data_IF_928194664006
#
_entry.id   IF_928194664006
#
_cell.length_a   1.000
_cell.length_b   1.000
_cell.length_c   1.000
_cell.angle_alpha   90.00
_cell.angle_beta   90.00
_cell.angle_gamma   90.00
#
_symmetry.space_group_name_H-M   'P 1'
#
loop_
_entity.id
_entity.type
_entity.pdbx_description
1 polymer ?
#
# COMPACT_ATOMS: atom_id res chain seq x y z
N UNK A 1 25.46 -25.96 -25.55
CA UNK A 1 26.57 -25.46 -24.48
C UNK A 1 26.21 -23.70 -25.02
N UNK A 2 25.55 -23.00 -23.70
CA UNK A 2 25.01 -21.58 -24.12
C UNK A 2 26.37 -20.52 -23.97
N UNK A 3 26.47 -20.14 -25.01
CA UNK A 3 27.95 -19.24 -25.42
C UNK A 3 28.51 -18.36 -24.59
N UNK A 4 29.47 -18.22 -24.76
CA UNK A 4 29.72 -17.22 -23.18
C UNK A 4 29.42 -15.99 -23.05
N UNK A 5 29.11 -15.06 -23.87
CA UNK A 5 28.41 -14.20 -23.88
C UNK A 5 27.04 -13.60 -23.21
N UNK A 6 25.97 -15.30 -23.81
CA UNK A 6 24.61 -15.35 -23.11
C UNK A 6 25.08 -15.67 -21.79
N UNK A 7 25.99 -16.41 -20.71
CA UNK A 7 26.65 -16.92 -19.43
C UNK A 7 26.78 -15.23 -18.55
N UNK A 8 27.67 -14.82 -19.29
CA UNK A 8 27.69 -13.60 -19.06
C UNK A 8 27.31 -12.24 -18.63
N UNK A 9 26.31 -12.18 -19.59
CA UNK A 9 24.44 -11.82 -19.29
C UNK A 9 23.57 -12.11 -18.34
N UNK A 10 24.00 -13.63 -18.53
CA UNK A 10 22.70 -13.95 -17.49
C UNK A 10 23.16 -13.59 -15.55
N UNK A 11 24.72 -13.29 -15.58
CA UNK A 11 25.47 -13.37 -14.38
C UNK A 11 25.23 -11.82 -14.06
N UNK A 12 25.17 -10.88 -15.04
CA UNK A 12 25.24 -9.55 -15.03
C UNK A 12 23.71 -9.02 -14.76
N UNK A 13 22.69 -9.59 -15.33
CA UNK A 13 21.17 -9.33 -14.29
C UNK A 13 21.49 -9.91 -13.13
N UNK A 14 21.71 -10.99 -12.66
CA UNK A 14 22.00 -11.52 -11.52
C UNK A 14 22.42 -10.39 -10.46
N UNK A 15 23.87 -10.15 -10.66
CA UNK A 15 24.38 -9.08 -9.84
C UNK A 15 23.32 -7.82 -9.49
N UNK A 16 22.76 -7.62 -10.60
CA UNK A 16 22.13 -6.34 -10.44
C UNK A 16 20.42 -6.98 -9.55
N UNK A 17 19.66 -7.66 -9.89
CA UNK A 17 18.33 -7.89 -9.71
C UNK A 17 18.72 -8.30 -8.32
N UNK A 18 19.37 -9.58 -8.31
CA UNK A 18 19.35 -9.76 -6.64
C UNK A 18 19.50 -9.07 -5.36
N UNK A 19 20.26 -8.26 -5.53
CA UNK A 19 20.65 -7.24 -3.94
C UNK A 19 19.92 -5.94 -4.45
N UNK A 20 19.25 -5.75 -5.53
CA UNK A 20 17.67 -4.96 -5.38
C UNK A 20 16.48 -5.32 -4.75
N UNK A 21 16.41 -6.97 -4.87
CA UNK A 21 15.27 -7.49 -4.45
C UNK A 21 15.55 -7.75 -2.91
N UNK A 22 17.02 -8.23 -2.23
CA UNK A 22 17.10 -8.14 -1.41
C UNK A 22 16.83 -6.73 -0.57
N UNK A 23 17.05 -5.75 -1.20
CA UNK A 23 17.25 -4.00 -0.27
C UNK A 23 16.09 -3.73 -0.74
N UNK A 24 14.78 -4.15 -1.25
CA UNK A 24 13.34 -3.85 -1.04
C UNK A 24 13.10 -4.79 -0.22
N UNK A 25 13.33 -6.10 -0.18
CA UNK A 25 13.03 -7.08 0.82
C UNK A 25 12.89 -6.20 2.58
N UNK A 26 14.39 -5.96 2.82
CA UNK A 26 14.89 -5.38 3.59
C UNK A 26 14.35 -4.61 4.43
N UNK A 27 13.90 -3.23 3.07
CA UNK A 27 13.37 -1.79 3.40
C UNK A 27 11.61 -2.00 4.28
N UNK A 28 11.34 -2.95 3.09
CA UNK A 28 9.87 -3.48 3.35
C UNK A 28 9.40 -4.38 5.09
N UNK A 29 10.88 -4.72 5.27
CA UNK A 29 10.71 -5.34 6.72
C UNK A 29 11.52 -4.54 7.81
N UNK A 30 11.67 -3.03 7.52
CA UNK A 30 12.37 -2.84 8.40
C UNK A 30 10.82 -1.62 8.85
N UNK A 31 10.37 -1.91 9.82
CA UNK A 31 8.99 -1.91 10.88
C UNK A 31 9.88 -0.65 11.42
N UNK A 32 9.51 0.22 11.24
CA UNK A 32 9.70 1.64 12.10
C UNK A 32 9.10 1.79 13.28
N UNK A 33 9.35 1.29 14.48
CA UNK A 33 9.15 1.81 15.51
C UNK A 33 8.07 2.74 16.02
N UNK A 34 6.88 1.74 15.81
CA UNK A 34 5.04 2.63 16.24
C UNK A 34 5.86 3.88 16.93
N UNK A 35 5.11 5.08 16.41
CA UNK A 35 5.15 6.62 16.56
C UNK A 35 4.39 6.65 18.01
N UNK A 36 4.35 6.35 18.99
CA UNK A 36 3.85 6.95 20.25
C UNK A 36 3.36 8.35 19.93
N UNK A 37 2.03 8.22 19.94
CA UNK A 37 1.42 9.15 19.69
C UNK A 37 1.46 10.48 20.90
N UNK A 38 2.05 11.71 20.61
CA UNK A 38 1.39 12.55 21.71
C UNK A 38 -0.02 12.96 22.70
N UNK A 39 -1.43 11.91 21.84
CA UNK A 39 -1.88 11.62 22.57
C UNK A 39 -1.84 11.02 24.02
N UNK A 40 -0.81 9.77 23.73
CA UNK A 40 -0.47 8.72 24.73
C UNK A 40 0.19 9.50 25.89
N UNK A 41 1.04 10.18 25.38
CA UNK A 41 2.14 10.66 26.78
C UNK A 41 1.74 11.97 27.53
N UNK A 42 0.19 13.05 26.90
CA UNK A 42 -0.34 13.79 27.62
C UNK A 42 -1.59 13.63 28.03
N UNK A 43 -2.56 13.15 27.26
CA UNK A 43 -4.12 12.83 27.44
C UNK A 43 -4.49 11.89 28.35
N UNK A 44 -3.76 10.96 28.04
CA UNK A 44 -3.99 9.63 29.22
C UNK A 44 -3.16 10.40 30.76
N UNK A 45 -2.41 11.37 31.20
CA UNK A 45 -1.74 11.66 32.34
C UNK A 45 -3.22 12.61 32.95
N UNK A 46 -3.47 13.58 31.97
CA UNK A 46 -4.27 14.47 32.04
C UNK A 46 -5.99 13.60 32.65
N UNK A 47 -6.34 12.70 32.08
CA UNK A 47 -7.35 12.22 32.26
C UNK A 47 -7.28 11.02 33.37
N UNK A 48 -6.60 10.70 33.71
CA UNK A 48 -6.44 9.88 35.04
C UNK A 48 -6.06 11.30 36.31
N UNK A 49 -5.29 12.02 35.97
CA UNK A 49 -5.64 13.22 36.97
C UNK A 49 -7.44 14.07 37.11
N UNK A 50 -8.14 13.40 35.70
CA UNK A 50 -9.54 14.20 36.23
C UNK A 50 -10.29 12.85 36.32
N UNK A 51 -9.82 11.83 36.69
CA UNK A 51 -10.98 10.46 37.21
C UNK A 51 -11.68 9.81 35.71
N UNK A 52 -11.61 10.16 34.95
CA UNK A 52 -12.56 9.26 33.80
C UNK A 52 -11.10 8.29 33.15
N UNK A 53 -11.86 7.35 33.20
CA UNK A 53 -10.71 5.80 33.07
C UNK A 53 -11.68 6.27 30.82
N UNK A 54 -10.19 6.18 30.31
CA UNK A 54 -10.89 6.18 29.23
C UNK A 54 -11.10 4.78 28.72
N UNK A 55 -12.30 4.53 27.96
CA UNK A 55 -12.40 3.59 27.45
C UNK A 55 -11.77 3.23 25.66
N UNK A 56 -10.86 2.04 26.17
CA UNK A 56 -10.31 1.99 24.83
C UNK A 56 -11.55 1.47 23.75
N UNK A 57 -11.10 2.11 22.27
CA UNK A 57 -12.25 1.37 21.42
C UNK A 57 -12.01 0.12 21.13
N UNK A 58 -13.01 -0.49 20.89
CA UNK A 58 -13.08 -1.70 20.61
C UNK A 58 -12.29 -2.16 19.07
N UNK A 59 -12.41 -0.82 18.22
CA UNK A 59 -11.55 -1.18 17.07
C UNK A 59 -10.38 0.36 17.04
N UNK A 60 -9.32 -0.04 16.90
CA UNK A 60 -8.62 1.44 16.62
C UNK A 60 -8.00 1.27 15.15
N UNK A 61 -8.77 2.08 14.26
CA UNK A 61 -8.22 2.18 13.17
C UNK A 61 -6.96 3.11 12.81
N UNK A 62 -6.47 3.80 13.72
CA UNK A 62 -5.25 3.99 14.01
C UNK A 62 -3.85 3.03 14.23
N UNK A 63 -4.34 1.96 14.64
CA UNK A 63 -3.05 0.65 14.99
C UNK A 63 -2.83 0.01 13.55
N UNK A 64 -2.18 0.30 12.77
CA UNK A 64 -1.50 -0.70 11.86
C UNK A 64 -1.98 -0.31 10.44
N UNK A 65 -2.51 -1.05 9.82
CA UNK A 65 -2.59 -1.09 8.30
C UNK A 65 -3.86 -1.16 7.84
N UNK A 66 -4.97 -1.40 8.23
CA UNK A 66 -6.19 -1.69 8.29
C UNK A 66 -6.65 -0.64 7.23
N UNK A 67 -6.64 0.77 6.88
CA UNK A 67 -6.93 1.62 6.77
C UNK A 67 -6.57 1.88 5.40
N UNK A 68 -5.23 1.15 5.37
CA UNK A 68 -4.78 0.81 4.20
C UNK A 68 -5.08 -0.31 3.48
N UNK A 69 -5.34 -1.10 3.93
CA UNK A 69 -5.89 -2.01 2.99
C UNK A 69 -7.12 -1.82 2.48
N UNK A 70 -8.36 -1.19 3.33
CA UNK A 70 -9.34 -0.87 2.71
C UNK A 70 -9.47 0.65 1.67
N UNK A 71 -8.58 1.51 1.74
CA UNK A 71 -8.13 2.11 0.73
C UNK A 71 -7.52 1.48 -0.47
N UNK A 72 -7.00 0.64 -0.40
CA UNK A 72 -6.08 -0.39 -1.69
C UNK A 72 -7.06 -0.82 -2.04
N UNK A 73 -8.23 -1.65 -1.16
CA UNK A 73 -9.44 -2.42 -1.73
C UNK A 73 -10.59 -2.08 -2.57
N UNK A 74 -10.91 -0.48 -1.96
CA UNK A 74 -11.91 -0.02 -2.49
C UNK A 74 -11.06 1.38 -3.74
N UNK A 75 -9.97 1.39 -3.49
CA UNK A 75 -9.24 2.15 -4.68
C UNK A 75 -9.39 0.90 -6.10
N UNK A 76 -9.03 -0.24 -5.90
CA UNK A 76 -8.69 -1.17 -6.58
C UNK A 76 -10.38 -1.57 -7.46
N UNK A 77 -11.38 -1.96 -6.83
CA UNK A 77 -12.74 -1.77 -7.12
C UNK A 77 -13.17 -0.48 -7.63
N UNK A 78 -13.00 0.54 -7.32
CA UNK A 78 -13.72 1.92 -8.08
C UNK A 78 -12.51 1.78 -9.72
N UNK A 79 -11.01 1.58 -9.74
CA UNK A 79 -10.66 1.98 -10.49
C UNK A 79 -11.19 0.82 -11.74
N UNK A 80 -11.63 -0.35 -11.42
CA UNK A 80 -11.68 -1.24 -12.20
C UNK A 80 -13.66 -1.02 -12.63
N UNK A 81 -14.56 -0.61 -11.85
CA UNK A 81 -15.79 0.06 -12.11
C UNK A 81 -15.47 1.32 -13.35
N UNK A 82 -14.70 2.22 -12.96
CA UNK A 82 -14.69 3.44 -13.19
C UNK A 82 -13.97 2.72 -14.97
N UNK A 83 -13.47 2.18 -15.15
CA UNK A 83 -12.22 1.88 -16.48
C UNK A 83 -13.49 1.12 -17.57
N UNK A 84 -13.83 -0.01 -16.81
CA UNK A 84 -15.23 -0.74 -17.35
C UNK A 84 -16.27 0.26 -18.00
N UNK A 85 -16.78 0.98 -17.47
CA UNK A 85 -17.68 2.12 -17.46
C UNK A 85 -17.41 3.35 -18.82
N UNK A 86 -15.57 3.27 -18.19
CA UNK A 86 -15.24 4.36 -19.41
C UNK A 86 -15.40 4.26 -20.60
N UNK A 87 -14.82 2.49 -20.65
CA UNK A 87 -14.88 1.71 -21.53
C UNK A 87 -16.09 1.61 -23.26
N UNK A 88 -17.10 1.53 -21.89
CA UNK A 88 -18.73 1.47 -22.55
C UNK A 88 -19.43 2.60 -22.77
N UNK A 89 -18.47 3.44 -22.54
CA UNK A 89 -18.70 4.93 -22.94
C UNK A 89 -18.44 4.96 -24.22
N UNK A 90 -17.03 5.17 -24.55
CA UNK A 90 -16.49 5.03 -25.54
C UNK A 90 -16.91 4.35 -26.62
N UNK A 91 -16.95 3.05 -26.57
CA UNK A 91 -17.98 2.28 -27.78
C UNK A 91 -18.85 2.34 -27.88
N UNK A 92 -19.97 3.76 -27.10
CA UNK A 92 -20.98 4.57 -27.34
C UNK A 92 -21.14 5.78 -28.30
N UNK A 93 -19.84 6.27 -27.86
CA UNK A 93 -19.67 7.50 -28.77
C UNK A 93 -19.02 7.20 -30.33
N UNK A 94 -18.47 5.92 -30.84
CA UNK A 94 -18.10 6.18 -32.22
C UNK A 94 -19.55 5.38 -33.16
N UNK A 95 -20.54 4.93 -32.49
CA UNK A 95 -21.77 4.32 -33.24
C UNK A 95 -22.61 5.76 -33.11
N UNK A 96 -22.17 6.58 -32.69
CA UNK A 96 -23.40 7.94 -33.09
C UNK A 96 -22.46 9.13 -34.37
N UNK A 97 -21.55 8.72 -34.72
CA UNK A 97 -20.48 9.40 -35.92
C UNK A 97 -21.18 8.86 -37.10
N UNK A 98 -21.81 7.95 -37.55
CA UNK A 98 -21.73 7.15 -38.71
C UNK A 98 -23.24 7.62 -39.45
N UNK A 99 -24.51 8.74 -39.11
CA UNK A 99 -25.31 8.51 -39.23
C UNK A 99 -25.49 10.25 -40.26
#
# INVERSE_FOLDING_TARGET
MPGKKRRYRIILLHIILLPTLLFAFYFLTLAPHPYVGVDETVVEKIAVEHGRKVHEPLIDPGEGDLLLFLFLGAGAAGGFVAGYYWRRLGEKSDRHGEG
#
